data_IF_408747053429
#
_entry.id   IF_408747053429
#
_cell.length_a   1.000
_cell.length_b   1.000
_cell.length_c   1.000
_cell.angle_alpha   90.00
_cell.angle_beta   90.00
_cell.angle_gamma   90.00
#
_symmetry.space_group_name_H-M   'P 1'
#
loop_
_entity.id
_entity.type
_entity.pdbx_description
1 polymer ?
#
# COMPACT_ATOMS: atom_id res chain seq x y z
N UNK A 1 -2.28 -15.01 25.52
CA UNK A 1 -1.84 -14.27 24.56
C UNK A 1 -1.43 -13.12 25.15
N UNK A 2 -0.29 -12.38 25.36
CA UNK A 2 0.13 -10.80 25.67
C UNK A 2 -0.77 -9.73 25.24
N UNK A 3 -0.45 -9.81 23.32
CA UNK A 3 -1.12 -9.09 22.72
C UNK A 3 -2.69 -8.84 22.94
N UNK A 4 -3.61 -10.20 22.88
CA UNK A 4 -5.17 -9.50 23.48
C UNK A 4 -5.13 -8.98 24.33
N UNK A 5 -4.24 -9.36 25.91
CA UNK A 5 -3.87 -8.76 26.93
C UNK A 5 -3.94 -7.15 26.74
N UNK A 6 -3.44 -6.64 25.76
CA UNK A 6 -2.60 -5.49 25.77
C UNK A 6 -4.21 -4.45 25.14
N UNK A 7 -4.28 -5.41 23.88
CA UNK A 7 -5.56 -5.16 23.44
C UNK A 7 -6.91 -4.55 24.00
N UNK A 8 -7.12 -5.52 25.23
CA UNK A 8 -8.00 -5.33 26.13
C UNK A 8 -7.79 -4.57 27.09
N UNK A 9 -6.54 -3.86 27.27
CA UNK A 9 -6.35 -3.37 28.84
C UNK A 9 -6.34 -1.84 28.63
N UNK A 10 -7.19 -0.91 29.22
CA UNK A 10 -6.97 0.48 29.69
C UNK A 10 -5.61 0.70 30.05
N UNK A 11 -4.76 0.04 30.45
CA UNK A 11 -3.54 1.33 30.95
C UNK A 11 -2.62 0.66 30.79
N UNK A 12 -2.67 -0.47 29.70
CA UNK A 12 -1.15 -0.85 29.07
C UNK A 12 -0.31 -0.34 28.83
N UNK A 13 1.09 0.32 28.86
CA UNK A 13 2.07 1.01 28.60
C UNK A 13 3.28 0.56 28.18
N UNK A 14 3.55 0.47 26.97
CA UNK A 14 4.97 -0.19 26.79
C UNK A 14 6.57 1.13 27.88
N UNK A 15 7.28 0.34 28.29
CA UNK A 15 8.23 0.75 28.94
C UNK A 15 8.97 1.84 27.82
N UNK A 16 9.17 3.03 27.98
CA UNK A 16 10.33 4.11 26.86
C UNK A 16 10.36 4.87 27.62
N UNK A 17 11.59 5.24 27.59
CA UNK A 17 12.41 6.60 27.62
C UNK A 17 11.58 7.72 26.91
N UNK A 18 11.09 7.70 26.61
CA UNK A 18 10.72 9.16 25.63
C UNK A 18 9.19 9.24 25.98
N UNK A 19 8.94 10.73 25.74
CA UNK A 19 7.43 11.63 25.30
C UNK A 19 6.50 10.94 24.48
N UNK A 20 7.30 10.28 23.26
CA UNK A 20 6.32 9.40 22.48
C UNK A 20 6.61 7.93 22.12
N UNK A 21 5.79 7.08 22.19
CA UNK A 21 5.99 5.56 21.78
C UNK A 21 6.86 5.64 20.32
N UNK A 22 7.83 4.76 19.92
CA UNK A 22 8.20 4.89 18.91
C UNK A 22 8.62 3.60 18.49
N UNK A 23 8.30 2.85 17.21
CA UNK A 23 7.87 1.99 16.29
C UNK A 23 9.68 0.80 17.17
N UNK A 24 10.17 1.62 17.23
CA UNK A 24 11.71 0.61 17.72
C UNK A 24 11.86 -0.13 19.24
N UNK A 25 10.87 1.42 20.19
CA UNK A 25 10.66 0.67 21.16
C UNK A 25 9.22 -0.47 21.42
N UNK A 26 8.42 -0.70 20.91
CA UNK A 26 8.06 -1.77 20.53
C UNK A 26 8.40 -2.66 20.27
N UNK A 27 9.31 -2.69 19.25
CA UNK A 27 10.50 -4.34 18.75
C UNK A 27 11.04 -4.02 19.81
N UNK A 28 11.67 -3.30 20.38
CA UNK A 28 12.62 -3.94 21.82
C UNK A 28 11.84 -4.63 22.78
N UNK A 29 10.25 -4.02 23.00
CA UNK A 29 9.67 -4.58 24.02
C UNK A 29 9.38 -5.84 23.55
N UNK A 30 9.25 -6.42 22.59
CA UNK A 30 9.11 -7.76 22.02
C UNK A 30 10.55 -8.45 21.92
N UNK A 31 11.16 -8.11 21.42
CA UNK A 31 12.45 -8.81 21.85
C UNK A 31 12.94 -9.20 23.42
N UNK A 32 12.43 -8.68 23.94
CA UNK A 32 12.90 -9.47 25.29
C UNK A 32 11.78 -10.74 25.85
N UNK A 33 11.02 -10.88 24.96
CA UNK A 33 10.27 -12.26 25.01
C UNK A 33 10.69 -13.47 24.73
N UNK A 34 10.34 -14.42 24.99
CA UNK A 34 11.20 -15.80 24.83
C UNK A 34 10.90 -16.16 23.45
N UNK A 35 11.77 -16.65 22.67
CA UNK A 35 12.09 -16.71 20.95
C UNK A 35 11.52 -17.75 20.99
N UNK A 36 10.62 -18.05 19.78
CA UNK A 36 9.99 -19.23 19.43
C UNK A 36 10.77 -19.89 17.91
N UNK A 37 11.20 -20.85 17.66
CA UNK A 37 11.60 -21.24 16.71
C UNK A 37 10.70 -21.80 15.32
N UNK A 38 10.84 -20.95 14.48
CA UNK A 38 9.51 -22.14 13.65
C UNK A 38 9.56 -23.09 13.22
N UNK A 39 10.74 -23.53 12.58
CA UNK A 39 11.10 -25.03 12.60
C UNK A 39 10.83 -26.29 13.70
N UNK A 40 10.91 -25.18 14.77
CA UNK A 40 9.94 -26.35 15.68
C UNK A 40 8.47 -26.44 16.24
N UNK A 41 7.74 -27.61 15.76
CA UNK A 41 6.46 -27.92 15.79
C UNK A 41 5.48 -27.44 16.78
N UNK A 42 5.97 -27.41 17.81
CA UNK A 42 5.47 -26.60 19.11
C UNK A 42 5.26 -25.32 19.25
N UNK A 43 6.31 -24.58 18.58
CA UNK A 43 6.60 -23.15 18.44
C UNK A 43 5.93 -22.83 17.68
N UNK A 44 5.86 -23.48 16.40
CA UNK A 44 4.70 -23.10 15.31
C UNK A 44 3.39 -22.75 15.52
N UNK A 45 3.19 -24.27 16.86
CA UNK A 45 1.61 -24.26 16.38
C UNK A 45 1.33 -22.92 17.85
N UNK A 46 2.15 -22.75 18.51
CA UNK A 46 1.82 -21.60 19.79
C UNK A 46 1.68 -20.73 18.68
N UNK A 47 2.59 -19.96 17.95
CA UNK A 47 2.25 -18.88 16.82
C UNK A 47 0.73 -19.07 16.28
N UNK A 48 0.58 -20.15 15.91
CA UNK A 48 -0.88 -19.93 14.90
C UNK A 48 -1.55 -20.29 16.24
N UNK A 49 -1.69 -20.45 16.97
CA UNK A 49 -3.00 -20.50 18.55
C UNK A 49 -3.05 -19.48 18.54
N UNK A 50 -1.67 -18.38 18.56
CA UNK A 50 -2.18 -17.34 18.87
C UNK A 50 -2.69 -16.28 17.71
N UNK A 51 -2.45 -16.63 16.28
CA UNK A 51 -3.53 -16.06 15.43
C UNK A 51 -4.54 -16.25 15.18
N UNK A 52 -4.84 -17.40 15.41
CA UNK A 52 -6.81 -17.63 15.63
C UNK A 52 -7.22 -17.05 16.55
N UNK A 53 -6.83 -16.68 17.59
CA UNK A 53 -7.57 -15.84 18.99
C UNK A 53 -7.57 -14.09 18.79
N UNK A 54 -6.25 -13.69 17.78
CA UNK A 54 -6.16 -12.39 17.28
C UNK A 54 -7.42 -12.02 15.98
N UNK A 55 -7.29 -13.59 15.39
CA UNK A 55 -8.32 -13.24 13.92
C UNK A 55 -9.64 -13.08 15.06
N UNK A 56 -10.09 -13.89 15.92
CA UNK A 56 -11.43 -13.76 16.51
C UNK A 56 -11.74 -12.78 16.92
N UNK A 57 -10.42 -12.20 17.99
CA UNK A 57 -10.73 -10.69 18.48
C UNK A 57 -11.27 -9.97 17.44
N UNK A 58 -10.46 -9.59 16.30
CA UNK A 58 -10.37 -8.70 15.04
C UNK A 58 -11.66 -9.17 14.76
N UNK A 59 -12.28 -10.22 14.31
CA UNK A 59 -13.68 -10.35 13.74
C UNK A 59 -14.43 -9.69 14.79
N UNK A 60 -14.78 -9.61 15.82
CA UNK A 60 -15.37 -9.10 17.17
C UNK A 60 -15.14 -7.35 16.62
N UNK A 61 -14.50 -6.63 16.01
CA UNK A 61 -14.93 -5.42 16.01
C UNK A 61 -15.54 -4.51 15.00
N UNK A 62 -15.99 -3.79 15.02
CA UNK A 62 -16.66 -2.79 13.47
C UNK A 62 -15.86 -3.21 12.40
N UNK A 63 -14.47 -2.96 12.24
CA UNK A 63 -13.72 -3.35 10.76
C UNK A 63 -12.84 -4.30 10.81
N UNK A 64 -13.61 -5.52 10.33
CA UNK A 64 -12.48 -6.72 10.81
C UNK A 64 -11.57 -6.70 9.71
N UNK A 65 -11.43 -5.58 8.21
CA UNK A 65 -10.71 -6.07 7.30
C UNK A 65 -10.91 -7.04 6.38
N UNK A 66 -12.02 -7.81 6.69
CA UNK A 66 -12.87 -9.08 5.60
C UNK A 66 -12.90 -8.01 4.46
N UNK A 67 -12.97 -8.53 2.97
CA UNK A 67 -13.26 -8.55 2.22
C UNK A 67 -12.79 -6.87 1.70
N UNK A 68 -11.67 -6.77 2.26
CA UNK A 68 -11.09 -5.60 2.04
C UNK A 68 -9.81 -6.04 -0.02
N UNK A 69 -10.02 -6.81 0.21
CA UNK A 69 -9.30 -7.86 -1.64
C UNK A 69 -10.55 -7.82 -2.35
N UNK A 70 -11.64 -8.16 -1.90
CA UNK A 70 -12.79 -8.22 -3.08
C UNK A 70 -13.73 -7.39 -3.01
N UNK A 71 -14.59 -6.95 -1.92
CA UNK A 71 -15.53 -5.61 -2.39
C UNK A 71 -15.60 -4.37 -1.65
N UNK A 72 -13.95 -4.45 -1.16
CA UNK A 72 -13.38 -2.66 -0.90
C UNK A 72 -12.96 -2.21 -2.53
N UNK A 73 -11.81 -2.97 -2.71
CA UNK A 73 -11.46 -2.68 -3.99
C UNK A 73 -12.63 -2.54 -5.09
N UNK A 74 -13.17 -3.66 -5.18
CA UNK A 74 -14.45 -3.45 -6.50
C UNK A 74 -15.23 -1.96 -6.35
N UNK A 75 -15.78 -1.73 -4.84
CA UNK A 75 -16.13 -0.68 -4.77
C UNK A 75 -15.50 0.68 -5.02
N UNK A 76 -14.12 0.31 -4.70
CA UNK A 76 -13.29 1.75 -4.91
C UNK A 76 -12.70 1.92 -6.62
N UNK A 77 -12.78 0.73 -7.30
CA UNK A 77 -12.62 0.67 -8.44
C UNK A 77 -14.24 1.50 -9.67
N UNK A 78 -15.41 1.29 -8.60
CA UNK A 78 -16.48 1.68 -9.09
C UNK A 78 -16.48 2.98 -9.31
N UNK A 79 -16.20 3.38 -8.17
CA UNK A 79 -15.62 4.93 -7.45
C UNK A 79 -14.62 5.81 -8.49
N UNK A 80 -14.12 5.11 -9.02
CA UNK A 80 -13.30 5.73 -10.00
C UNK A 80 -14.18 6.43 -11.37
N UNK A 81 -15.48 5.79 -11.93
CA UNK A 81 -16.40 6.61 -12.72
C UNK A 81 -16.63 7.78 -12.18
N UNK A 82 -16.85 8.20 -10.74
CA UNK A 82 -17.34 9.07 -10.39
C UNK A 82 -16.22 10.10 -10.11
N UNK A 83 -14.95 10.07 -9.86
CA UNK A 83 -13.90 10.88 -9.41
C UNK A 83 -13.90 10.91 -10.86
N UNK A 84 -13.44 10.66 -11.87
CA UNK A 84 -12.98 11.23 -13.13
C UNK A 84 -14.02 9.86 -14.27
N UNK A 85 -14.41 11.11 -15.42
CA UNK A 85 -15.37 9.92 -16.36
C UNK A 85 -15.18 9.55 -17.18
N UNK A 86 -13.22 9.83 -17.19
CA UNK A 86 -12.21 9.07 -18.28
C UNK A 86 -12.13 7.75 -18.05
N UNK A 87 -12.53 7.05 -16.79
CA UNK A 87 -12.08 5.93 -16.38
C UNK A 87 -13.37 5.17 -16.91
N UNK A 88 -15.02 5.51 -16.37
CA UNK A 88 -16.47 4.93 -16.68
C UNK A 88 -16.41 4.42 -18.14
N UNK A 89 -16.49 3.66 -18.45
CA UNK A 89 -16.51 2.07 -19.26
C UNK A 89 -15.39 1.89 -19.75
N UNK A 90 -14.35 2.10 -19.27
CA UNK A 90 -12.92 2.12 -19.88
C UNK A 90 -12.19 0.82 -18.84
N UNK A 91 -12.22 -0.06 -18.91
CA UNK A 91 -12.18 -1.64 -18.35
C UNK A 91 -10.43 -1.53 -17.87
N UNK A 92 -9.30 -1.26 -18.94
CA UNK A 92 -8.37 -0.85 -19.37
C UNK A 92 -6.97 0.07 -18.94
N UNK A 93 -8.05 1.23 -18.20
CA UNK A 93 -7.65 2.22 -17.70
C UNK A 93 -7.63 1.92 -16.07
N UNK A 94 -9.04 1.27 -15.48
CA UNK A 94 -9.19 0.51 -14.30
C UNK A 94 -8.40 -0.75 -13.89
N UNK A 95 -7.76 -1.70 -14.51
CA UNK A 95 -6.57 -2.07 -14.83
C UNK A 95 -4.91 -1.34 -14.25
N UNK A 96 -4.58 -0.51 -15.24
CA UNK A 96 -3.69 0.37 -15.13
C UNK A 96 -3.52 0.61 -13.85
N UNK A 97 -4.53 1.27 -13.05
CA UNK A 97 -4.57 1.92 -11.86
C UNK A 97 -4.33 0.67 -10.72
N UNK A 98 -4.85 -0.89 -11.34
CA UNK A 98 -4.42 -1.65 -9.98
C UNK A 98 -3.27 -1.78 -10.40
N UNK A 99 -2.52 -2.01 -11.74
CA UNK A 99 -0.96 -2.31 -11.71
C UNK A 99 -0.06 -1.17 -10.88
N UNK A 100 -0.65 -0.17 -11.88
CA UNK A 100 0.19 1.17 -10.87
C UNK A 100 0.13 1.29 -9.63
N UNK A 101 -0.73 1.08 -8.69
CA UNK A 101 -1.02 0.60 -7.44
C UNK A 101 -0.19 -0.25 -6.23
N UNK A 102 -0.10 -0.80 -7.15
CA UNK A 102 0.85 -2.44 -6.96
C UNK A 102 2.61 -1.73 -7.40
N UNK A 103 3.37 -1.20 -7.85
CA UNK A 103 4.36 -0.68 -8.35
C UNK A 103 4.68 0.76 -7.18
N UNK A 104 3.31 1.32 -6.69
CA UNK A 104 3.68 2.14 -6.10
C UNK A 104 3.35 1.62 -4.07
N UNK A 105 3.15 0.71 -4.31
CA UNK A 105 2.80 0.19 -2.53
C UNK A 105 3.52 0.33 -1.84
N UNK A 106 4.81 0.00 -2.23
CA UNK A 106 6.06 -0.75 -1.53
C UNK A 106 6.44 0.65 -0.56
N UNK A 107 6.33 0.63 0.86
CA UNK A 107 6.86 1.68 1.91
C UNK A 107 5.51 3.08 2.17
N UNK A 108 4.53 2.71 1.52
CA UNK A 108 3.57 3.86 1.65
C UNK A 108 2.20 3.29 2.48
N UNK A 109 1.51 4.11 3.31
CA UNK A 109 0.13 3.64 3.67
C UNK A 109 -0.72 3.22 2.73
N UNK A 110 -1.74 2.29 3.22
CA UNK A 110 -2.68 1.99 2.16
C UNK A 110 -3.77 3.11 1.70
N UNK A 111 -3.53 3.39 0.46
CA UNK A 111 -4.40 4.99 0.11
C UNK A 111 -3.70 6.03 -0.73
N UNK A 112 -1.97 5.88 -0.09
CA UNK A 112 -1.27 7.01 -0.61
C UNK A 112 -0.75 6.49 -1.84
N UNK A 113 -0.59 5.31 -2.33
CA UNK A 113 -0.59 4.05 -3.32
C UNK A 113 -1.52 4.49 -4.34
N UNK A 114 -3.06 4.01 -4.00
CA UNK A 114 -3.76 4.64 -4.56
C UNK A 114 -3.89 5.92 -5.27
N UNK A 115 -3.67 6.74 -4.56
CA UNK A 115 -4.45 7.76 -5.05
C UNK A 115 -3.16 8.66 -5.84
N UNK A 116 -1.58 7.82 -5.37
CA UNK A 116 -1.21 8.39 -6.96
C UNK A 116 -1.19 7.60 -7.80
N UNK A 117 -1.62 6.21 -7.66
CA UNK A 117 -1.90 5.55 -9.16
C UNK A 117 -3.21 5.86 -10.11
N UNK A 118 -3.95 6.73 -9.33
CA UNK A 118 -5.27 7.10 -9.93
C UNK A 118 -4.74 8.52 -10.25
N UNK A 119 -3.88 9.47 -9.72
CA UNK A 119 -2.97 10.47 -10.51
C UNK A 119 -2.15 10.03 -11.27
N UNK A 120 -1.47 9.09 -11.28
CA UNK A 120 -0.56 8.67 -12.93
C UNK A 120 -1.29 8.05 -13.92
N UNK A 121 -2.76 7.49 -13.62
CA UNK A 121 -3.35 7.07 -14.90
C UNK A 121 -4.06 8.69 -15.51
N UNK A 122 -4.56 9.01 -14.46
CA UNK A 122 -5.12 10.56 -15.20
C UNK A 122 -4.39 11.30 -16.24
N UNK A 123 -3.27 11.46 -15.62
CA UNK A 123 -1.99 11.86 -16.25
C UNK A 123 -1.86 11.09 -17.55
N UNK A 124 -1.56 9.80 -17.36
CA UNK A 124 -1.46 9.40 -18.82
C UNK A 124 -3.07 9.12 -19.88
N UNK A 125 -4.07 9.59 -19.19
CA UNK A 125 -5.54 9.53 -20.11
C UNK A 125 -5.55 10.50 -20.58
N UNK A 126 -4.75 11.63 -20.16
CA UNK A 126 -4.49 12.87 -20.79
C UNK A 126 -3.72 13.19 -21.87
N UNK A 127 -2.14 12.81 -21.97
CA UNK A 127 -1.28 13.19 -22.37
C UNK A 127 -0.36 12.31 -23.47
N UNK A 128 -1.22 10.61 -23.31
CA UNK A 128 -0.09 9.45 -23.46
C UNK A 128 0.96 9.51 -23.18
N UNK A 129 1.14 9.67 -21.76
CA UNK A 129 2.61 9.83 -21.56
C UNK A 129 2.38 9.44 -19.70
N UNK A 130 2.94 8.68 -19.30
CA UNK A 130 3.38 7.83 -18.36
C UNK A 130 4.32 8.63 -17.23
N UNK A 131 3.98 9.74 -16.09
CA UNK A 131 5.09 10.57 -15.71
C UNK A 131 5.57 9.39 -14.53
N UNK A 132 6.58 10.00 -14.58
CA UNK A 132 7.52 9.55 -13.33
C UNK A 132 8.34 9.90 -12.76
N UNK A 133 7.29 11.66 -12.62
CA UNK A 133 7.88 12.29 -11.47
C UNK A 133 6.22 13.32 -11.39
N UNK A 134 5.89 13.35 -10.22
CA UNK A 134 4.72 14.35 -9.90
C UNK A 134 5.05 15.73 -10.92
N UNK A 135 4.46 16.66 -11.92
CA UNK A 135 4.34 17.22 -12.09
C UNK A 135 3.65 18.94 -11.39
N UNK A 136 2.76 18.64 -10.33
CA UNK A 136 2.13 19.27 -9.35
C UNK A 136 2.94 19.50 -8.37
N UNK A 137 3.79 18.62 -7.71
CA UNK A 137 5.56 18.50 -6.80
C UNK A 137 6.47 18.43 -7.19
N UNK A 138 6.44 18.15 -8.16
CA UNK A 138 8.28 17.83 -8.53
C UNK A 138 9.04 16.60 -7.69
N UNK A 139 8.26 15.84 -7.40
CA UNK A 139 8.48 15.08 -6.75
C UNK A 139 8.20 13.45 -6.97
N UNK A 140 8.83 12.50 -7.15
CA UNK A 140 8.12 10.94 -7.13
C UNK A 140 7.03 10.90 -6.58
N UNK A 141 6.42 9.59 -7.28
CA UNK A 141 4.96 9.65 -7.05
C UNK A 141 5.14 8.56 -5.98
N UNK A 142 6.43 7.44 -6.22
CA UNK A 142 6.60 6.43 -4.74
C UNK A 142 7.80 7.02 -4.27
N UNK A 143 7.43 6.59 -2.71
CA UNK A 143 8.30 6.71 -1.96
C UNK A 143 9.95 6.24 -1.89
N UNK A 144 10.29 5.27 -2.90
CA UNK A 144 11.63 4.48 -2.86
C UNK A 144 11.67 5.07 -4.87
N UNK A 145 12.97 5.43 -5.40
CA UNK A 145 13.23 5.78 -6.48
C UNK A 145 13.43 4.20 -7.54
N UNK A 146 13.40 3.23 -7.06
CA UNK A 146 12.98 1.78 -7.60
C UNK A 146 11.36 2.62 -8.39
N UNK A 147 10.68 2.62 -7.69
CA UNK A 147 9.31 3.23 -8.14
C UNK A 147 9.67 4.14 -9.41
N UNK A 148 10.50 5.15 -9.75
CA UNK A 148 10.77 6.22 -10.53
C UNK A 148 11.02 5.09 -11.95
N UNK A 149 12.44 4.43 -11.39
CA UNK A 149 12.21 3.75 -12.25
C UNK A 149 11.13 2.38 -13.40
N UNK A 150 10.47 1.99 -12.34
CA UNK A 150 9.58 1.11 -12.78
C UNK A 150 8.62 2.11 -13.94
N UNK A 151 8.21 3.25 -13.00
CA UNK A 151 7.22 4.10 -13.97
C UNK A 151 8.10 4.56 -15.70
N UNK A 152 9.35 4.60 -15.30
CA UNK A 152 10.04 5.29 -16.67
C UNK A 152 10.13 3.70 -17.51
N UNK A 153 10.35 2.49 -16.75
CA UNK A 153 9.78 1.03 -17.81
C UNK A 153 8.29 1.27 -18.52
N UNK A 154 7.84 1.31 -17.71
CA UNK A 154 5.32 1.10 -17.74
C UNK A 154 5.91 2.36 -19.30
N UNK A 155 5.90 3.40 -19.13
CA UNK A 155 6.25 4.41 -20.37
C UNK A 155 6.97 4.14 -21.37
N UNK A 156 8.38 3.62 -21.00
CA UNK A 156 8.53 2.76 -22.27
C UNK A 156 7.75 1.95 -23.17
N UNK A 157 7.30 0.86 -22.43
CA UNK A 157 6.67 -0.53 -23.14
C UNK A 157 5.25 0.20 -24.03
N UNK A 158 4.51 1.26 -22.91
CA UNK A 158 3.39 1.72 -23.31
C UNK A 158 3.59 3.18 -24.53
N UNK A 159 4.56 3.25 -24.47
CA UNK A 159 5.25 4.05 -25.69
C UNK A 159 5.18 3.15 -27.20
N UNK A 160 5.82 2.11 -27.13
CA UNK A 160 5.73 1.30 -27.73
C UNK A 160 4.67 -0.11 -29.20
N UNK A 161 3.63 -0.13 -27.64
CA UNK A 161 3.04 -1.01 -27.61
C UNK A 161 1.22 -0.24 -27.27
N UNK A 162 1.42 0.48 -27.23
CA UNK A 162 0.05 1.08 -26.20
C UNK A 162 -0.51 0.32 -25.10
N UNK A 163 -1.51 0.88 -24.73
CA UNK A 163 -1.97 0.41 -23.49
C UNK A 163 -2.34 -0.45 -23.19
N UNK A 164 -2.70 -1.48 -24.49
CA UNK A 164 -3.32 -2.16 -24.30
C UNK A 164 -1.87 -3.56 -24.58
N UNK A 165 -0.83 -3.49 -25.40
CA UNK A 165 0.04 -4.02 -25.30
C UNK A 165 0.81 -3.95 -23.96
N UNK A 166 1.20 -2.80 -23.18
CA UNK A 166 1.44 -3.00 -22.14
C UNK A 166 0.47 -3.95 -21.10
N UNK A 167 -0.46 -4.01 -21.14
CA UNK A 167 -1.43 -4.71 -20.50
C UNK A 167 -1.78 -6.01 -20.76
N UNK A 168 -1.43 -6.32 -21.77
CA UNK A 168 -1.08 -7.91 -22.35
C UNK A 168 0.35 -8.48 -21.79
N UNK A 169 1.16 -7.50 -21.81
CA UNK A 169 2.22 -8.01 -21.57
C UNK A 169 2.36 -8.08 -19.54
N UNK A 170 2.12 -7.51 -19.27
CA UNK A 170 2.17 -7.93 -17.69
C UNK A 170 1.31 -9.10 -17.26
N UNK A 171 0.07 -9.19 -18.10
CA UNK A 171 -0.78 -10.27 -17.70
C UNK A 171 -0.05 -11.87 -18.57
N UNK A 172 0.71 -11.52 -19.03
CA UNK A 172 1.21 -12.57 -19.94
C UNK A 172 2.05 -13.77 -19.00
N UNK A 173 1.87 -14.60 -19.23
CA UNK A 173 2.88 -15.99 -18.50
C UNK A 173 3.84 -15.78 -19.62
N UNK A 174 5.16 -16.18 -19.01
CA UNK A 174 6.47 -15.45 -19.62
C UNK A 174 7.52 -16.40 -18.75
N UNK A 175 8.69 -15.95 -19.46
CA UNK A 175 9.80 -16.24 -18.75
C UNK A 175 10.79 -15.16 -18.22
N UNK A 176 11.65 -15.17 -16.94
CA UNK A 176 12.72 -14.31 -16.59
C UNK A 176 13.28 -13.78 -17.85
N UNK A 177 13.99 -14.54 -18.49
CA UNK A 177 14.68 -14.76 -19.83
C UNK A 177 14.38 -13.33 -20.69
N UNK A 178 12.83 -13.80 -21.36
CA UNK A 178 12.32 -12.87 -22.05
C UNK A 178 12.06 -11.06 -21.49
N UNK A 179 11.46 -11.72 -19.96
CA UNK A 179 11.52 -10.20 -19.26
C UNK A 179 12.63 -9.30 -19.08
N UNK A 180 13.88 -10.14 -19.40
CA UNK A 180 15.35 -9.48 -19.44
C UNK A 180 15.66 -8.94 -20.86
N UNK A 181 15.28 -9.70 -21.77
CA UNK A 181 15.17 -9.30 -23.33
C UNK A 181 14.36 -8.05 -23.49
N UNK A 182 13.24 -7.92 -22.93
CA UNK A 182 12.33 -6.92 -23.50
C UNK A 182 13.17 -5.50 -22.49
N UNK A 183 13.73 -5.81 -21.30
CA UNK A 183 14.49 -4.75 -20.53
C UNK A 183 15.37 -4.23 -21.15
N UNK A 184 16.38 -5.31 -21.26
CA UNK A 184 17.41 -4.93 -22.33
C UNK A 184 17.03 -4.15 -23.57
N UNK A 185 16.17 -4.43 -24.53
CA UNK A 185 15.99 -3.74 -25.83
C UNK A 185 15.30 -2.32 -25.31
N UNK A 186 15.01 -2.18 -23.95
CA UNK A 186 14.31 -0.72 -24.07
C UNK A 186 15.36 -0.36 -22.72
N UNK A 187 16.70 -0.55 -22.71
CA UNK A 187 17.87 -0.24 -22.38
C UNK A 187 17.73 0.05 -20.56
N UNK A 188 16.94 -1.18 -20.17
CA UNK A 188 16.68 -1.24 -18.65
C UNK A 188 17.54 -2.18 -18.10
N UNK A 189 17.89 -2.25 -16.89
CA UNK A 189 18.80 -3.64 -16.11
C UNK A 189 18.60 -4.53 -16.24
N UNK A 190 18.61 -6.09 -16.59
CA UNK A 190 17.72 -7.07 -15.64
C UNK A 190 17.68 -7.05 -14.41
N UNK A 191 17.03 -8.46 -14.34
CA UNK A 191 16.48 -8.65 -13.28
C UNK A 191 16.98 -10.00 -12.79
N UNK A 192 17.31 -10.47 -11.43
CA UNK A 192 17.61 -11.69 -10.95
C UNK A 192 16.92 -12.74 -10.70
N UNK A 193 17.14 -14.09 -10.80
CA UNK A 193 16.87 -15.28 -10.71
C UNK A 193 16.96 -16.36 -11.31
N UNK A 194 15.86 -17.11 -11.32
CA UNK A 194 16.04 -18.28 -12.29
C UNK A 194 15.75 -17.80 -13.40
N UNK A 195 16.29 -18.53 -14.47
CA UNK A 195 15.69 -17.70 -16.30
C UNK A 195 14.50 -18.17 -16.90
N UNK A 196 14.38 -19.55 -16.31
CA UNK A 196 13.37 -19.94 -17.01
C UNK A 196 11.78 -20.55 -16.63
N UNK A 197 11.82 -20.47 -15.46
CA UNK A 197 11.29 -20.09 -14.09
C UNK A 197 9.61 -19.50 -15.02
N UNK A 198 8.16 -20.12 -15.32
CA UNK A 198 7.16 -19.49 -15.65
C UNK A 198 6.75 -18.27 -14.40
N UNK A 199 6.64 -17.23 -14.86
CA UNK A 199 6.24 -16.13 -14.21
C UNK A 199 5.41 -15.28 -14.81
N UNK A 200 4.63 -13.90 -14.62
CA UNK A 200 4.20 -13.09 -15.05
C UNK A 200 5.09 -11.62 -15.98
N UNK A 201 4.47 -11.21 -17.14
CA UNK A 201 5.10 -9.87 -17.52
C UNK A 201 5.58 -8.87 -16.39
N UNK A 202 4.26 -8.94 -15.57
CA UNK A 202 4.10 -8.10 -13.73
C UNK A 202 5.52 -8.34 -12.93
N UNK A 203 6.12 -9.29 -13.17
CA UNK A 203 7.50 -9.81 -12.28
C UNK A 203 8.50 -9.19 -12.90
N UNK A 204 8.51 -8.50 -14.02
CA UNK A 204 9.35 -7.28 -14.42
C UNK A 204 9.74 -6.03 -13.48
N UNK A 205 8.60 -5.87 -13.15
CA UNK A 205 8.47 -4.86 -11.69
C UNK A 205 8.96 -5.00 -10.39
N UNK A 206 8.94 -6.48 -10.00
CA UNK A 206 9.52 -6.76 -8.85
C UNK A 206 8.91 -8.26 -8.06
N UNK A 207 9.01 -8.66 -7.45
CA UNK A 207 8.99 -9.87 -7.54
C UNK A 207 7.47 -10.18 -6.49
N UNK A 208 7.15 -9.03 -5.62
CA UNK A 208 5.61 -9.01 -4.96
C UNK A 208 4.63 -8.04 -6.05
N UNK A 209 5.20 -7.16 -7.03
CA UNK A 209 3.95 -6.49 -7.62
C UNK A 209 2.85 -7.90 -8.78
N UNK A 210 3.74 -8.75 -9.21
CA UNK A 210 2.34 -9.63 -9.68
C UNK A 210 1.86 -10.46 -8.97
N UNK A 211 2.27 -11.03 -7.81
CA UNK A 211 1.27 -11.25 -6.90
C UNK A 211 -0.05 -10.26 -6.01
N UNK A 212 0.13 -9.35 -5.93
CA UNK A 212 -0.31 -8.20 -5.31
C UNK A 212 -1.34 -7.82 -6.03
N UNK A 213 -1.27 -7.62 -7.62
CA UNK A 213 -1.66 -6.84 -8.56
C UNK A 213 -2.82 -8.35 -8.77
N UNK A 214 -2.36 -9.40 -9.10
CA UNK A 214 -3.00 -10.69 -9.15
C UNK A 214 -4.77 -10.65 -7.64
N UNK A 215 -4.02 -10.23 -6.91
CA UNK A 215 -4.91 -9.82 -5.52
C UNK A 215 -5.61 -9.02 -5.55
N UNK A 216 -5.27 -8.39 -6.08
CA UNK A 216 -6.47 -6.82 -6.16
C UNK A 216 -7.40 -6.93 -7.12
N UNK A 217 -6.78 -7.88 -8.56
CA UNK A 217 -7.48 -8.29 -9.33
C UNK A 217 -8.60 -9.29 -8.67
N UNK A 218 -8.39 -9.86 -7.81
CA UNK A 218 -9.44 -11.20 -7.50
C UNK A 218 -8.86 -12.56 -8.19
N UNK A 219 -7.77 -12.49 -9.30
CA UNK A 219 -7.38 -13.83 -9.17
C UNK A 219 -6.40 -14.55 -9.07
N UNK A 220 -6.33 -14.28 -7.73
CA UNK A 220 -5.03 -15.06 -7.14
C UNK A 220 -5.74 -15.13 -5.39
N UNK A 221 -5.90 -15.97 -4.84
CA UNK A 221 -5.56 -16.01 -3.16
C UNK A 221 -4.31 -16.89 -3.10
N UNK A 222 -2.90 -16.27 -3.27
CA UNK A 222 -2.02 -16.00 -2.87
C UNK A 222 -1.94 -14.81 -1.48
N UNK A 223 -0.63 -15.62 -0.58
CA UNK A 223 0.01 -14.95 0.47
C UNK A 223 0.74 -13.89 0.14
N UNK A 224 0.61 -12.28 0.39
CA UNK A 224 1.72 -11.58 -0.12
C UNK A 224 2.01 -11.00 1.05
N UNK A 225 3.22 -11.15 1.86
CA UNK A 225 3.63 -10.81 3.25
C UNK A 225 4.05 -9.21 3.07
N UNK A 226 3.35 -8.32 3.68
CA UNK A 226 3.45 -7.39 3.74
C UNK A 226 4.09 -7.05 5.07
N UNK A 227 4.47 -5.27 5.27
CA UNK A 227 5.41 -5.17 6.50
C UNK A 227 4.42 -5.51 7.90
N UNK A 228 2.93 -5.37 7.89
CA UNK A 228 2.53 -5.26 9.15
C UNK A 228 2.05 -6.85 9.30
N UNK A 229 2.08 -7.73 8.06
CA UNK A 229 2.01 -9.08 8.44
C UNK A 229 2.94 -9.52 8.80
N UNK A 230 4.38 -8.84 8.30
CA UNK A 230 5.62 -9.64 8.55
C UNK A 230 5.95 -9.32 10.23
N UNK A 231 5.25 -7.91 10.51
CA UNK A 231 5.34 -7.63 11.90
C UNK A 231 4.65 -8.37 12.83
N UNK A 232 3.49 -8.18 12.44
CA UNK A 232 2.70 -9.94 13.27
C UNK A 232 2.75 -10.91 13.61
N UNK A 233 3.63 -11.65 12.67
CA UNK A 233 4.07 -12.94 12.43
C UNK A 233 6.11 -13.17 13.13
N UNK A 234 6.47 -11.69 13.34
CA UNK A 234 7.84 -12.00 13.98
C UNK A 234 7.65 -11.52 15.23
N UNK A 235 6.60 -10.84 15.69
CA UNK A 235 6.18 -10.37 17.46
C UNK A 235 5.90 -11.87 17.82
N UNK A 236 5.00 -12.43 17.50
CA UNK A 236 4.80 -13.69 17.76
C UNK A 236 5.85 -14.99 18.19
N UNK A 237 6.98 -15.01 17.00
CA UNK A 237 8.22 -15.19 17.06
C UNK A 237 9.35 -14.22 17.65
N UNK A 238 8.81 -13.22 18.17
CA UNK A 238 9.95 -12.66 19.41
C UNK A 238 11.07 -12.12 18.69
N UNK A 239 10.80 -11.76 17.38
CA UNK A 239 12.41 -11.40 16.55
C UNK A 239 12.15 -9.95 15.61
N UNK A 240 12.14 -9.28 16.07
CA UNK A 240 11.55 -8.11 15.74
C UNK A 240 12.47 -7.50 14.64
N UNK A 241 13.73 -7.46 14.71
CA UNK A 241 14.93 -6.47 13.72
C UNK A 241 15.88 -7.72 13.04
N UNK A 242 16.09 -7.36 11.72
CA UNK A 242 17.23 -7.65 11.07
C UNK A 242 18.64 -7.06 11.70
N UNK A 243 19.38 -8.14 11.84
CA UNK A 243 21.09 -7.45 12.53
C UNK A 243 21.58 -7.93 11.20
N UNK A 244 22.57 -7.18 10.32
CA UNK A 244 23.38 -7.22 9.44
C UNK A 244 24.83 -7.57 10.36
N UNK A 245 25.62 -8.08 10.19
CA UNK A 245 26.96 -8.76 10.48
C UNK A 245 27.61 -7.84 10.93
N UNK A 246 27.47 -6.33 10.52
CA UNK A 246 28.16 -5.47 11.29
C UNK A 246 27.28 -5.05 12.58
N UNK A 247 26.59 -6.07 13.04
CA UNK A 247 25.60 -5.73 14.43
C UNK A 247 24.50 -4.89 13.90
N UNK A 248 24.42 -3.82 12.73
CA UNK A 248 23.13 -2.68 12.55
C UNK A 248 21.88 -3.58 12.42
N UNK A 249 20.96 -2.64 13.64
CA UNK A 249 19.52 -3.43 13.71
C UNK A 249 18.59 -2.61 12.89
N UNK A 250 18.05 -3.00 11.89
CA UNK A 250 16.69 -2.44 11.60
C UNK A 250 15.48 -3.22 11.64
N UNK A 251 14.30 -2.51 11.77
CA UNK A 251 13.34 -3.27 12.15
C UNK A 251 12.97 -4.24 10.75
N UNK A 252 12.03 -4.93 11.18
CA UNK A 252 11.73 -6.10 9.70
C UNK A 252 10.52 -5.45 9.51
N UNK A 253 10.95 -5.72 7.80
CA UNK A 253 9.62 -5.28 6.56
C UNK A 253 9.46 -5.95 5.81
N UNK A 254 9.93 -7.53 5.84
CA UNK A 254 9.54 -8.58 4.89
C UNK A 254 9.84 -9.73 5.35
N UNK A 255 10.07 -10.54 4.93
CA UNK A 255 10.83 -12.06 5.64
C UNK A 255 12.15 -11.73 4.91
N UNK A 256 12.86 -12.71 5.74
CA UNK A 256 14.55 -12.53 5.61
C UNK A 256 15.25 -13.29 4.58
N UNK A 257 14.02 -14.78 4.68
CA UNK A 257 14.60 -15.55 3.59
C UNK A 257 13.15 -16.39 2.73
N UNK A 258 13.32 -16.72 1.83
CA UNK A 258 12.61 -18.00 1.29
C UNK A 258 12.04 -18.99 2.43
N UNK A 259 12.75 -18.98 2.60
CA UNK A 259 12.33 -20.21 4.03
C UNK A 259 11.03 -19.36 5.09
N UNK A 260 11.64 -18.29 5.13
CA UNK A 260 11.02 -17.72 6.12
C UNK A 260 9.57 -17.39 5.80
N UNK A 261 9.24 -17.23 4.52
CA UNK A 261 8.20 -17.01 3.69
C UNK A 261 7.42 -18.09 3.75
N UNK A 262 8.03 -19.04 3.10
CA UNK A 262 7.45 -20.58 2.96
C UNK A 262 6.80 -20.84 4.52
N UNK A 263 7.18 -20.24 5.61
CA UNK A 263 6.83 -20.62 6.65
C UNK A 263 5.87 -19.42 7.30
N UNK A 264 5.73 -18.33 6.89
CA UNK A 264 4.90 -17.34 7.00
C UNK A 264 3.81 -17.76 5.73
N UNK A 265 3.82 -18.51 4.80
CA UNK A 265 2.89 -18.85 4.04
C UNK A 265 2.06 -20.23 4.52
N UNK A 266 3.05 -21.18 5.68
CA UNK A 266 2.08 -21.95 5.96
C UNK A 266 0.94 -21.80 7.27
N UNK A 267 2.12 -20.96 7.71
CA UNK A 267 1.15 -20.44 8.96
C UNK A 267 -0.25 -19.41 8.49
N UNK A 268 -0.63 -18.86 7.48
CA UNK A 268 -2.05 -18.82 7.07
C UNK A 268 -2.79 -20.22 7.05
N UNK A 269 -2.18 -20.84 6.15
CA UNK A 269 -2.77 -22.32 5.85
C UNK A 269 -3.47 -23.00 7.33
N UNK A 270 -2.49 -22.83 8.29
CA UNK A 270 -2.98 -23.27 9.76
C UNK A 270 -3.88 -22.58 10.23
N UNK A 271 -3.66 -21.31 10.48
CA UNK A 271 -4.80 -20.57 11.43
C UNK A 271 -6.28 -20.66 10.88
N UNK A 272 -6.20 -20.88 8.85
CA UNK A 272 -7.70 -20.93 8.53
C UNK A 272 -8.13 -22.15 8.92
N UNK A 273 -6.90 -23.17 9.04
CA UNK A 273 -8.02 -24.86 9.03
C UNK A 273 -8.32 -24.94 10.53
N UNK A 274 -7.29 -24.11 11.40
CA UNK A 274 -7.91 -24.32 12.99
C UNK A 274 -9.08 -23.29 13.09
N UNK A 275 -9.45 -22.03 12.35
CA UNK A 275 -10.96 -21.52 12.40
C UNK A 275 -11.73 -22.28 12.18
N UNK A 276 -11.54 -22.80 10.46
CA UNK A 276 -12.44 -23.83 10.33
C UNK A 276 -12.91 -25.00 11.07
N UNK A 277 -12.19 -25.58 11.23
CA UNK A 277 -12.28 -26.61 12.17
C UNK A 277 -12.68 -26.79 13.52
N UNK A 278 -12.67 -25.38 14.10
CA UNK A 278 -12.54 -25.91 15.71
C UNK A 278 -13.99 -24.54 15.42
N UNK A 279 -14.12 -23.65 14.79
CA UNK A 279 -14.70 -22.60 15.52
C UNK A 279 -15.83 -22.20 14.32
N UNK A 280 -15.78 -23.25 12.71
CA UNK A 280 -16.46 -23.07 11.94
C UNK A 280 -16.57 -21.42 11.12
N UNK A 281 -15.13 -20.56 11.28
CA UNK A 281 -14.94 -19.73 10.98
C UNK A 281 -14.23 -19.88 9.29
N UNK A 282 -14.71 -19.37 8.33
CA UNK A 282 -14.05 -19.69 7.02
C UNK A 282 -13.56 -18.30 6.32
N UNK A 283 -12.38 -18.62 6.00
CA UNK A 283 -11.41 -17.17 5.61
C UNK A 283 -10.91 -17.86 4.50
N UNK A 284 -10.50 -16.47 3.10
CA UNK A 284 -9.82 -17.12 1.86
C UNK A 284 -8.59 -16.71 2.41
N UNK A 285 -7.06 -16.75 1.85
CA UNK A 285 -5.73 -16.29 2.68
C UNK A 285 -5.89 -14.95 2.86
N UNK A 286 -5.81 -14.00 1.30
CA UNK A 286 -6.46 -12.56 1.50
C UNK A 286 -7.16 -12.23 2.70
N UNK A 287 -8.35 -12.50 3.03
CA UNK A 287 -8.83 -12.16 4.23
C UNK A 287 -8.10 -12.50 5.33
N UNK A 288 -7.88 -13.87 5.28
CA UNK A 288 -6.63 -13.89 6.87
C UNK A 288 -6.04 -12.91 6.50
N UNK A 289 -4.65 -12.75 5.87
CA UNK A 289 -4.20 -11.89 5.94
C UNK A 289 -4.23 -10.03 6.37
N UNK A 290 -5.48 -9.96 5.93
CA UNK A 290 -5.84 -8.48 6.05
C UNK A 290 -6.64 -8.44 7.60
N UNK A 291 -7.27 -9.50 7.98
CA UNK A 291 -7.82 -9.48 9.13
C UNK A 291 -6.40 -9.04 10.41
N UNK A 292 -5.56 -9.99 10.17
CA UNK A 292 -4.12 -10.31 10.89
C UNK A 292 -3.29 -8.85 10.80
N UNK A 293 -3.35 -8.11 9.83
CA UNK A 293 -3.15 -6.95 9.18
C UNK A 293 -3.53 -5.33 10.57
N UNK A 294 -5.28 -6.01 10.24
CA UNK A 294 -5.94 -5.18 10.89
C UNK A 294 -5.78 -5.08 12.41
N UNK A 295 -5.98 -6.28 12.98
CA UNK A 295 -5.44 -5.90 14.23
C UNK A 295 -3.88 -5.90 14.66
N UNK A 296 -2.61 -6.29 13.72
CA UNK A 296 -1.78 -5.87 14.29
C UNK A 296 -1.01 -3.94 14.66
N UNK A 297 -2.09 -3.32 13.23
CA UNK A 297 -2.38 -1.89 13.15
C UNK A 297 -2.85 -1.45 14.61
N UNK A 298 -4.15 -2.15 14.88
CA UNK A 298 -5.09 -1.74 16.12
C UNK A 298 -3.88 -2.19 17.06
N UNK A 299 -3.28 -2.88 17.19
CA UNK A 299 -2.44 -3.11 18.25
C UNK A 299 -1.36 -2.13 18.48
N UNK A 300 -0.45 -2.11 17.56
CA UNK A 300 0.18 -0.60 17.05
C UNK A 300 -0.12 0.46 17.77
N UNK A 301 -1.51 0.77 17.84
CA UNK A 301 -2.21 2.32 18.07
C UNK A 301 -2.16 2.28 19.25
N UNK A 302 -3.18 1.07 19.72
CA UNK A 302 -2.96 0.45 21.28
C UNK A 302 -1.83 0.65 21.86
N UNK A 303 -0.90 0.76 21.98
CA UNK A 303 0.68 0.99 22.00
C UNK A 303 1.33 2.01 21.75
N UNK A 304 1.02 3.22 21.06
CA UNK A 304 1.20 4.93 21.23
C UNK A 304 2.02 5.26 20.18
N UNK A 305 1.59 4.29 19.13
CA UNK A 305 2.39 4.43 17.46
C UNK A 305 0.56 4.33 16.51
N UNK A 306 0.46 5.57 16.13
CA UNK A 306 -0.88 5.52 15.76
C UNK A 306 -0.46 4.75 14.06
N UNK A 307 -1.22 4.14 13.79
CA UNK A 307 -1.02 3.59 12.84
C UNK A 307 -2.82 2.86 12.76
N UNK A 308 -3.58 3.26 11.58
CA UNK A 308 -4.92 3.54 11.12
C UNK A 308 -5.10 2.11 10.12
N UNK A 309 -5.82 1.25 10.18
CA UNK A 309 -6.12 0.29 8.69
C UNK A 309 -7.14 1.08 7.80
N UNK A 310 -6.92 1.34 6.50
CA UNK A 310 -7.43 1.85 5.64
C UNK A 310 -7.77 1.11 4.37
N UNK A 311 -8.60 1.63 3.85
CA UNK A 311 -9.38 0.63 2.70
C UNK A 311 -9.62 1.88 1.70
N UNK A 312 -9.32 1.17 0.15
CA UNK A 312 -9.38 1.80 -0.97
C UNK A 312 -10.55 2.47 -1.25
N UNK A 313 -11.50 1.60 -0.45
CA UNK A 313 -13.00 2.81 -1.01
C UNK A 313 -13.03 3.83 0.15
N UNK A 314 -12.67 4.00 1.42
CA UNK A 314 -12.43 4.87 2.34
C UNK A 314 -12.18 6.09 1.56
N UNK A 315 -10.68 5.75 0.45
CA UNK A 315 -9.85 6.89 -0.07
C UNK A 315 -10.89 7.41 -1.23
N UNK A 316 -11.86 6.99 -2.11
CA UNK A 316 -12.13 7.00 -2.58
C UNK A 316 -13.40 7.56 -2.59
N UNK A 317 -14.33 7.10 -1.26
CA UNK A 317 -15.39 8.08 -0.46
C UNK A 317 -14.42 9.25 0.07
N UNK A 318 -13.73 9.79 0.26
CA UNK A 318 -12.58 11.20 0.83
C UNK A 318 -12.47 12.17 -0.52
N UNK A 319 -12.33 11.10 -1.81
CA UNK A 319 -11.98 12.20 -2.63
C UNK A 319 -13.30 12.87 -3.14
N UNK A 320 -14.10 11.82 -3.33
CA UNK A 320 -15.76 12.26 -3.76
C UNK A 320 -16.26 13.34 -3.10
N UNK A 321 -16.36 13.45 -1.49
CA UNK A 321 -16.28 14.43 -0.74
C UNK A 321 -15.88 15.74 -0.99
N UNK A 322 -14.77 15.44 -1.24
CA UNK A 322 -13.56 16.61 -1.63
C UNK A 322 -14.41 17.28 -2.69
N UNK A 323 -14.63 16.69 -3.61
CA UNK A 323 -15.07 17.08 -4.78
C UNK A 323 -16.26 18.07 -4.92
N UNK A 324 -17.06 17.48 -4.19
CA UNK A 324 -18.50 18.05 -3.46
C UNK A 324 -18.24 19.80 -2.79
N UNK A 325 -17.52 19.37 -1.78
CA UNK A 325 -17.44 20.51 -1.49
C UNK A 325 -16.75 21.40 -2.16
N UNK A 326 -15.70 21.50 -3.30
CA UNK A 326 -15.16 21.76 -3.72
C UNK A 326 -16.02 22.37 -5.18
N UNK A 327 -17.25 21.95 -5.38
CA UNK A 327 -18.48 22.44 -6.74
C UNK A 327 -19.57 22.96 -6.01
N UNK A 328 -19.48 23.12 -3.87
CA UNK A 328 -20.66 23.69 -4.02
C UNK A 328 -20.01 25.33 -3.48
N UNK A 329 -18.56 25.39 -3.46
CA UNK A 329 -17.96 26.80 -2.75
C UNK A 329 -17.89 27.24 -4.42
N UNK A 330 -18.40 26.95 -5.48
CA UNK A 330 -18.21 27.74 -6.77
C UNK A 330 -19.69 28.16 -7.29
N UNK A 331 -20.27 28.87 -6.18
CA UNK A 331 -21.61 29.41 -6.55
C UNK A 331 -21.32 30.97 -5.75
N UNK A 332 -20.42 31.85 -6.24
CA UNK A 332 -21.67 33.15 -6.02
C UNK A 332 -22.59 33.76 -6.46
N UNK A 333 -23.84 33.87 -5.55
CA UNK A 333 -24.96 34.24 -6.88
C UNK A 333 -24.37 35.41 -7.22
N UNK A 334 -25.11 35.92 -8.30
CA UNK A 334 -25.42 36.87 -8.69
C UNK A 334 -26.67 37.74 -8.72
N UNK A 335 -26.82 38.96 -7.50
CA UNK A 335 -27.46 39.41 -7.17
C UNK A 335 -27.17 40.71 -6.89
N UNK A 336 -27.46 41.58 -7.74
CA UNK A 336 -27.46 42.96 -8.50
C UNK A 336 -28.06 43.86 -7.04
N UNK A 337 -27.16 44.70 -6.45
CA UNK A 337 -27.89 46.27 -5.87
C UNK A 337 -26.62 47.03 -5.88
N UNK A 338 -26.93 48.11 -6.97
CA UNK A 338 -26.41 49.66 -6.94
C UNK A 338 -26.78 50.14 -5.69
N UNK A 339 -25.66 50.62 -5.04
CA UNK A 339 -25.77 52.02 -4.33
C UNK A 339 -24.38 52.90 -4.43
N UNK A 340 -24.15 53.64 -5.38
CA UNK A 340 -23.22 54.90 -5.58
C UNK A 340 -22.36 55.05 -4.54
N UNK A 341 -20.99 55.63 -5.21
CA UNK A 341 -19.98 56.60 -5.07
C UNK A 341 -20.50 58.15 -4.07
N UNK A 342 -19.52 58.58 -3.31
CA UNK A 342 -18.25 59.18 -3.94
C UNK A 342 -17.23 59.82 -2.86
N UNK A 343 -16.10 59.43 -3.44
CA UNK A 343 -15.03 60.59 -3.44
C UNK A 343 -13.65 59.88 -4.04
N UNK A 344 -13.29 60.85 -5.46
CA UNK A 344 -11.89 61.11 -5.88
C UNK A 344 -11.01 62.01 -4.71
N UNK A 345 -9.49 61.99 -4.58
CA UNK A 345 -8.30 62.97 -5.03
C UNK A 345 -7.54 62.70 -5.34
N UNK A 346 -7.06 62.68 -6.74
CA UNK A 346 -5.42 62.91 -7.38
C UNK A 346 -4.69 63.35 -6.39
N UNK A 347 -3.10 63.05 -6.18
CA UNK A 347 -2.26 64.20 -6.51
C UNK A 347 -0.93 63.11 -7.40
N UNK A 348 -0.51 64.04 -8.40
CA UNK A 348 0.37 63.60 -9.86
C UNK A 348 1.92 63.60 -8.50
N UNK A 349 2.61 63.41 -8.81
CA UNK A 349 3.90 63.96 -9.87
C UNK A 349 5.23 63.41 -9.88
N UNK A 350 5.84 62.84 -11.26
CA UNK A 350 7.36 62.74 -11.52
C UNK A 350 8.62 61.63 -10.86
N UNK A 351 8.65 61.03 -12.00
CA UNK A 351 10.73 60.93 -11.90
C UNK A 351 11.51 61.20 -11.31
N UNK A 352 12.42 60.32 -11.45
CA UNK A 352 13.70 60.97 -10.78
C UNK A 352 14.88 59.29 -10.74
N UNK A 353 15.48 59.09 -11.87
CA UNK A 353 16.56 58.24 -12.08
C UNK A 353 17.82 58.77 -11.17
N UNK A 354 18.38 57.44 -10.84
CA UNK A 354 20.02 57.14 -11.17
C UNK A 354 20.97 57.96 -9.86
N UNK A 355 22.17 58.04 -9.89
CA UNK A 355 22.66 56.65 -9.84
C UNK A 355 23.57 55.96 -8.30
N UNK A 356 24.20 54.83 -8.81
CA UNK A 356 25.27 54.81 -8.03
C UNK A 356 25.74 54.53 -6.45
N UNK A 357 26.25 53.20 -6.10
CA UNK A 357 27.03 53.09 -5.04
C UNK A 357 27.39 51.62 -4.55
#
# INVERSE_FOLDING_TARGET
>A
IDSLKIMTSDSFKIPTKQSKTKIDDIFEYYETKPKLDISNANDFKKMVDEGVEEIKYQLDQDVTGVGWYDKDVKDAMADLDVINPKFKNNPQSKDFVVFLTSILSPGYPVGFDFRAAIKVADNFLNTNDVPHINPETNRGFGRFAASREQLKFVNAIVKQRGLDGFLEFIHTPTTRREINAVREQLGFNKIAGALDKEIFGADAFGPKVSKFMQNLLGTSDENVPDIWFTRGFNRKRGTMFNVTQDGNRTGIQAPRTLKEREFMDQYIVDVKSQLKSKYNIELNNRDTQAVLWYFEQGLYTKLGVASEPKSYRQITRTLLEGKTNDSQRSIPSSATTETQNPKATAESITTGETPDG
#
